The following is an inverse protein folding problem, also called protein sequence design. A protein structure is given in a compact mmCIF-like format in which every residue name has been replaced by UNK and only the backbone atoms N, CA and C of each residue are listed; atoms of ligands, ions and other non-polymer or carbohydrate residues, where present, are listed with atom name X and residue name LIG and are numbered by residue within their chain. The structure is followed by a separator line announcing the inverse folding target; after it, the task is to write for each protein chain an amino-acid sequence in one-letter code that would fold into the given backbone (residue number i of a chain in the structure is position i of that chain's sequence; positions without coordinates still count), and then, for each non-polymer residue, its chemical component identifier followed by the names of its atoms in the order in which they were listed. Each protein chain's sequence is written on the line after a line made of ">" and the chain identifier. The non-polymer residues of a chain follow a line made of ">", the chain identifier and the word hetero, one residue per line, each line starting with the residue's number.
data_IF_329220051473
#
_entry.id   IF_329220051473
#
_cell.length_a   1.000
_cell.length_b   1.000
_cell.length_c   1.000
_cell.angle_alpha   90.00
_cell.angle_beta   90.00
_cell.angle_gamma   90.00
#
_symmetry.space_group_name_H-M   'P 1'
#
loop_
_entity.id
_entity.type
_entity.pdbx_description
1 polymer ?
#
# COMPACT_ATOMS: atom_id res chain seq x y z
N UNK A 1 11.86 27.56 7.97
CA UNK A 1 10.28 27.16 6.95
C UNK A 1 9.17 27.02 7.38
N UNK A 2 8.08 28.47 7.03
CA UNK A 2 6.65 27.87 7.64
C UNK A 2 5.96 26.50 7.11
N UNK A 3 4.86 26.01 7.58
CA UNK A 3 4.41 25.20 7.59
C UNK A 3 4.08 24.82 5.86
N UNK A 4 3.21 25.57 5.40
CA UNK A 4 3.07 25.54 3.98
C UNK A 4 4.26 25.78 2.79
N UNK A 5 5.16 26.20 3.23
CA UNK A 5 6.47 26.55 1.88
C UNK A 5 6.98 24.82 2.59
N UNK A 6 7.23 24.13 3.92
CA UNK A 6 7.85 22.94 4.02
C UNK A 6 6.79 21.94 3.33
N UNK A 7 5.76 21.37 3.28
CA UNK A 7 4.59 20.95 2.62
C UNK A 7 4.82 20.96 1.09
N UNK A 8 5.08 22.17 0.14
CA UNK A 8 5.28 22.32 -0.65
C UNK A 8 6.54 22.24 -1.19
N UNK A 9 7.49 22.06 -0.38
CA UNK A 9 9.07 21.67 -0.81
C UNK A 9 8.43 20.10 -0.76
N UNK A 10 7.46 19.34 0.17
CA UNK A 10 7.83 17.61 0.50
C UNK A 10 7.20 17.64 -1.09
N UNK A 11 5.79 17.94 -1.32
CA UNK A 11 5.38 18.00 -2.45
C UNK A 11 6.05 17.82 -4.12
N UNK A 12 7.09 18.91 -3.89
CA UNK A 12 8.03 19.22 -5.18
C UNK A 12 9.04 17.95 -5.17
N UNK A 13 9.60 17.81 -4.08
CA UNK A 13 10.06 16.59 -3.69
C UNK A 13 9.65 15.29 -4.29
N UNK A 14 8.10 14.94 -4.08
CA UNK A 14 7.94 13.70 -4.44
C UNK A 14 7.81 13.81 -6.18
N UNK A 15 7.70 15.06 -6.07
CA UNK A 15 7.01 15.05 -8.02
C UNK A 15 7.91 14.45 -8.62
N UNK A 16 9.51 15.12 -8.38
CA UNK A 16 11.05 15.41 -9.11
C UNK A 16 11.02 13.45 -8.54
N UNK A 17 11.01 13.00 -7.73
CA UNK A 17 11.73 11.73 -7.57
C UNK A 17 11.66 10.72 -8.44
N UNK A 18 12.42 9.94 -9.08
CA UNK A 18 12.08 8.93 -9.68
C UNK A 18 12.41 7.80 -8.51
N UNK A 19 12.71 7.32 -7.52
CA UNK A 19 12.26 6.66 -6.17
C UNK A 19 11.47 7.10 -5.87
N UNK A 20 10.96 6.26 -4.15
CA UNK A 20 10.55 6.66 -3.29
C UNK A 20 11.03 7.45 -2.26
N UNK A 21 10.98 8.40 -1.48
CA UNK A 21 11.48 9.17 -0.73
C UNK A 21 11.07 9.07 0.77
N UNK A 22 12.30 8.59 1.50
CA UNK A 22 12.06 8.33 3.21
C UNK A 22 11.42 9.69 3.46
N UNK A 23 10.77 9.13 4.83
CA UNK A 23 10.62 10.95 5.47
C UNK A 23 11.57 11.13 6.26
N UNK A 24 12.69 9.99 6.27
CA UNK A 24 14.02 10.53 6.90
C UNK A 24 14.87 11.60 6.06
N UNK A 25 15.07 11.51 4.82
CA UNK A 25 15.28 12.27 4.12
C UNK A 25 14.66 13.64 3.82
N UNK A 26 13.48 14.03 3.38
CA UNK A 26 12.62 14.63 3.51
C UNK A 26 12.58 15.61 5.14
N UNK A 27 13.29 14.86 6.19
CA UNK A 27 13.03 15.77 7.36
C UNK A 27 14.75 16.27 7.00
N UNK A 28 15.74 15.38 6.75
CA UNK A 28 16.92 16.31 6.80
C UNK A 28 16.39 17.97 5.54
N UNK A 29 16.14 17.67 4.35
CA UNK A 29 15.98 18.26 3.49
C UNK A 29 15.64 19.95 4.14
N UNK A 30 14.17 19.16 5.10
CA UNK A 30 13.48 20.10 5.37
C UNK A 30 13.92 21.10 7.11
N UNK A 31 14.93 20.28 7.47
CA UNK A 31 15.41 20.45 8.72
C UNK A 31 14.21 20.79 9.51
N UNK A 32 13.86 19.82 9.88
CA UNK A 32 12.54 19.06 11.40
C UNK A 32 12.79 17.71 10.99
N UNK A 33 11.92 17.12 12.16
CA UNK A 33 12.10 15.75 12.50
C UNK A 33 11.29 15.25 12.18
N UNK A 34 11.43 13.87 11.98
CA UNK A 34 10.60 12.59 10.77
C UNK A 34 9.07 12.90 11.07
N UNK A 35 8.96 12.82 12.38
CA UNK A 35 7.43 13.04 13.17
C UNK A 35 6.49 14.23 12.40
N UNK A 36 7.34 15.23 12.42
CA UNK A 36 6.69 16.65 11.57
C UNK A 36 6.52 16.22 9.94
N UNK A 37 7.33 15.47 9.81
CA UNK A 37 7.49 14.83 7.87
C UNK A 37 5.77 13.89 7.82
N UNK A 38 5.68 12.98 8.80
CA UNK A 38 4.15 12.21 9.09
C UNK A 38 3.47 13.04 8.72
N UNK A 39 3.26 14.08 9.82
CA UNK A 39 1.88 15.07 10.13
C UNK A 39 2.13 15.94 8.59
N UNK A 40 2.89 16.37 8.19
CA UNK A 40 2.85 16.82 6.66
C UNK A 40 1.98 16.24 5.76
N UNK A 41 2.64 14.71 5.76
CA UNK A 41 2.06 13.45 4.66
C UNK A 41 0.61 13.50 4.79
N UNK A 42 0.21 13.49 5.80
CA UNK A 42 -1.27 13.31 6.90
C UNK A 42 -2.11 14.68 6.28
N UNK A 43 -1.47 15.70 6.36
CA UNK A 43 -2.38 16.70 5.74
C UNK A 43 -2.04 17.09 4.21
N UNK A 44 -0.99 16.54 3.57
CA UNK A 44 -1.41 16.64 2.34
C UNK A 44 -2.49 15.46 1.50
N UNK A 45 -2.56 14.51 2.29
CA UNK A 45 -3.38 12.93 2.17
C UNK A 45 -4.75 13.94 2.18
N UNK A 46 -5.04 14.91 3.47
CA UNK A 46 -6.49 14.73 3.89
C UNK A 46 -6.32 16.33 2.53
N UNK A 47 -5.65 16.41 1.88
CA UNK A 47 -6.34 17.83 0.52
C UNK A 47 -6.42 16.69 -0.20
N UNK A 48 -5.89 15.72 -0.63
CA UNK A 48 -6.51 14.95 -1.46
C UNK A 48 -5.05 14.46 -2.73
N UNK A 49 -4.08 14.84 -2.02
CA UNK A 49 -2.59 14.32 -2.49
C UNK A 49 -2.19 13.16 -2.57
N UNK A 50 -2.55 12.31 -3.75
CA UNK A 50 -2.34 10.83 -3.45
C UNK A 50 -1.01 10.38 -3.34
N UNK A 51 -0.77 10.07 -1.87
CA UNK A 51 0.49 10.66 -1.83
C UNK A 51 0.49 8.68 -1.15
N UNK A 52 1.31 7.73 -1.66
CA UNK A 52 1.33 6.42 -1.17
C UNK A 52 2.73 6.28 0.11
N UNK A 53 2.67 4.91 0.68
CA UNK A 53 4.07 4.26 1.39
C UNK A 53 4.03 3.56 1.01
N UNK A 54 5.34 3.07 0.80
CA UNK A 54 6.08 1.89 0.57
C UNK A 54 7.40 1.44 1.12
N UNK A 55 7.35 0.55 1.15
CA UNK A 55 8.84 -0.44 1.88
C UNK A 55 9.65 0.71 1.92
N UNK A 56 9.85 1.31 0.90
CA UNK A 56 11.38 2.26 0.88
C UNK A 56 11.09 3.91 0.79
N UNK A 57 10.36 3.80 1.26
CA UNK A 57 9.38 5.62 1.37
C UNK A 57 8.31 5.86 1.00
N UNK A 58 7.98 7.13 0.74
CA UNK A 58 7.25 7.87 0.09
C UNK A 58 6.94 8.14 -1.41
N UNK A 59 6.07 7.68 -1.96
CA UNK A 59 5.57 8.17 -3.55
C UNK A 59 4.76 9.34 -3.89
N UNK A 60 4.22 9.52 -4.93
CA UNK A 60 2.86 9.57 -5.47
C UNK A 60 2.56 8.80 -6.11
N UNK A 61 1.28 7.88 -6.05
CA UNK A 61 0.31 7.61 -6.51
C UNK A 61 0.26 8.16 -8.55
N UNK A 62 0.88 7.12 -8.64
CA UNK A 62 1.03 7.70 -10.22
C UNK A 62 0.04 7.02 -11.35
N UNK A 63 -0.65 7.77 -12.17
CA UNK A 63 -1.76 7.10 -13.39
C UNK A 63 -0.34 6.39 -13.94
N UNK A 64 -0.51 5.07 -13.98
CA UNK A 64 0.36 4.27 -15.20
C UNK A 64 -0.44 4.55 -16.13
N UNK A 65 0.08 4.38 -17.46
CA UNK A 65 0.01 4.33 -18.64
C UNK A 65 -1.03 2.88 -18.62
N UNK A 66 -0.76 1.84 -17.23
CA UNK A 66 -1.74 0.72 -17.47
C UNK A 66 -2.90 0.61 -16.39
N UNK A 67 -3.66 1.91 -16.29
CA UNK A 67 -4.36 2.28 -15.04
C UNK A 67 -4.10 3.13 -14.03
N UNK A 68 -4.96 2.42 -13.01
CA UNK A 68 -5.35 3.50 -11.49
C UNK A 68 -4.29 2.62 -10.69
N UNK A 69 -3.57 2.77 -9.78
CA UNK A 69 -3.13 2.02 -8.32
C UNK A 69 -3.57 2.59 -7.08
N UNK A 70 -4.32 2.00 -6.12
CA UNK A 70 -4.36 2.45 -4.88
C UNK A 70 -3.86 1.50 -3.84
N UNK A 71 -3.34 1.32 -2.72
CA UNK A 71 -2.72 0.53 -1.89
C UNK A 71 -4.06 0.79 -0.26
N UNK A 72 -4.44 -0.79 0.02
CA UNK A 72 -5.71 -1.27 0.57
C UNK A 72 -4.51 -1.64 2.17
N UNK A 73 -5.63 -1.23 3.13
CA UNK A 73 -4.93 -1.71 4.44
C UNK A 73 -5.91 -2.63 4.86
N UNK A 74 -5.13 -3.70 5.16
CA UNK A 74 -6.31 -4.86 5.37
C UNK A 74 -5.91 -5.42 6.52
N UNK A 75 -6.99 -6.30 7.42
CA UNK A 75 -6.91 -6.87 8.59
C UNK A 75 -7.70 -8.08 8.60
N UNK A 76 -7.01 -9.56 8.65
CA UNK A 76 -7.72 -10.54 8.55
C UNK A 76 -6.87 -12.21 8.85
N UNK A 77 -7.06 -12.86 9.26
CA UNK A 77 -6.63 -14.27 9.66
C UNK A 77 -6.44 -15.01 8.47
N UNK A 78 -5.55 -16.02 8.26
CA UNK A 78 -5.12 -16.71 7.38
C UNK A 78 -5.95 -17.32 6.35
N UNK A 79 -7.43 -17.35 6.93
CA UNK A 79 -8.64 -18.00 6.72
C UNK A 79 -9.26 -17.43 5.61
N UNK A 80 -9.31 -15.96 5.84
CA UNK A 80 -9.42 -14.86 4.21
C UNK A 80 -8.43 -15.00 3.23
N UNK A 81 -7.45 -15.14 3.42
CA UNK A 81 -6.33 -15.02 2.29
C UNK A 81 -6.94 -15.12 0.44
N UNK A 82 -7.16 -16.71 0.45
CA UNK A 82 -7.89 -16.82 -0.23
C UNK A 82 -8.80 -15.65 -0.82
N UNK A 83 -9.75 -15.61 0.07
CA UNK A 83 -11.00 -15.03 -0.39
C UNK A 83 -10.83 -13.38 -1.13
N UNK A 84 -9.68 -12.98 -0.22
CA UNK A 84 -9.29 -11.38 0.01
C UNK A 84 -8.62 -11.12 -1.51
N UNK A 85 -7.95 -12.93 -1.63
CA UNK A 85 -7.00 -11.90 -3.26
C UNK A 85 -7.94 -12.05 -4.62
N UNK A 86 -8.78 -13.50 -4.40
CA UNK A 86 -9.42 -13.25 -5.59
C UNK A 86 -10.93 -12.24 -5.42
N UNK A 87 -10.66 -11.65 -4.45
CA UNK A 87 -12.20 -10.59 -4.52
C UNK A 87 -11.23 -9.48 -5.43
N UNK A 88 -9.99 -9.31 -5.48
CA UNK A 88 -9.44 -7.98 -6.16
C UNK A 88 -9.12 -8.92 -7.47
N UNK A 89 -9.05 -10.17 -7.79
CA UNK A 89 -8.51 -10.49 -9.32
C UNK A 89 -9.85 -10.41 -10.15
N UNK A 90 -10.64 -10.60 -9.18
CA UNK A 90 -11.94 -11.30 -10.13
C UNK A 90 -12.98 -9.67 -10.16
N UNK A 91 -12.38 -8.84 -10.13
CA UNK A 91 -12.87 -6.75 -10.41
C UNK A 91 -11.84 -6.42 -11.38
N UNK A 92 -10.69 -7.35 -11.43
CA UNK A 92 -10.42 -6.51 -13.05
C UNK A 92 -9.11 -5.83 -12.04
N UNK A 93 -8.39 -6.72 -10.18
CA UNK A 93 -7.30 -5.89 -10.11
C UNK A 93 -5.93 -7.19 -10.24
N UNK A 94 -5.03 -6.18 -10.16
CA UNK A 94 -3.68 -6.88 -9.72
C UNK A 94 -3.45 -6.79 -8.78
N UNK A 95 -2.74 -8.05 -8.10
CA UNK A 95 -2.26 -7.43 -6.59
C UNK A 95 -0.71 -7.71 -6.87
N UNK A 96 0.27 -6.23 -6.76
CA UNK A 96 1.25 -6.42 -6.58
C UNK A 96 2.30 -6.95 -5.92
N UNK A 97 1.80 -6.87 -4.04
CA UNK A 97 2.42 -7.08 -3.71
C UNK A 97 1.76 -7.31 -2.24
N UNK A 98 2.61 -7.90 -1.10
CA UNK A 98 2.01 -7.26 0.63
C UNK A 98 2.99 -6.80 1.07
N UNK A 99 2.49 -5.75 2.12
CA UNK A 99 3.58 -4.89 2.73
C UNK A 99 3.16 -5.06 4.10
N UNK A 100 4.09 -5.47 5.19
CA UNK A 100 3.91 -5.32 6.52
C UNK A 100 4.89 -4.16 7.15
N UNK A 101 4.29 -3.91 8.26
CA UNK A 101 5.44 -2.90 9.11
C UNK A 101 5.71 -3.76 10.37
N UNK A 102 7.15 -3.66 10.36
CA UNK A 102 8.00 -4.26 11.60
C UNK A 102 8.44 -3.18 12.33
N UNK A 103 7.97 -3.90 13.56
CA UNK A 103 8.70 -2.51 14.45
C UNK A 103 10.25 -1.92 14.52
N UNK A 104 11.26 -3.43 14.23
CA UNK A 104 12.65 -3.18 14.41
C UNK A 104 13.21 -3.06 12.83
N UNK A 105 12.53 -3.73 11.93
CA UNK A 105 12.79 -4.22 10.49
C UNK A 105 11.85 -2.92 9.53
N UNK A 106 10.71 -2.31 10.35
CA UNK A 106 10.08 -1.29 9.14
C UNK A 106 9.64 -1.70 8.26
N UNK A 107 9.13 -1.61 6.87
CA UNK A 107 8.33 -1.85 6.12
C UNK A 107 9.34 -3.22 5.51
N UNK A 108 8.48 -4.91 5.80
CA UNK A 108 8.93 -5.40 5.00
C UNK A 108 7.87 -5.93 3.54
N UNK A 109 8.34 -5.92 2.43
CA UNK A 109 7.38 -6.53 1.74
C UNK A 109 7.71 -7.58 1.10
N UNK A 110 6.43 -8.40 0.39
CA UNK A 110 6.79 -9.65 -0.52
C UNK A 110 6.25 -9.31 -2.08
N UNK A 111 6.95 -9.47 -3.09
CA UNK A 111 6.11 -9.40 -4.45
C UNK A 111 5.44 -10.75 -4.64
N UNK A 112 4.05 -10.37 -5.32
CA UNK A 112 3.13 -11.24 -5.73
C UNK A 112 2.57 -11.60 -6.95
N UNK A 113 2.60 -10.24 -7.82
CA UNK A 113 1.29 -10.07 -9.36
C UNK A 113 0.67 -10.75 -9.56
N UNK A 114 -0.17 -10.89 -8.73
CA UNK A 114 -1.65 -12.13 -9.07
C UNK A 114 -2.35 -11.22 -10.03
N UNK A 115 -2.81 -11.88 -11.26
CA UNK A 115 -3.43 -10.92 -12.18
C UNK A 115 -4.98 -11.84 -12.31
N UNK A 116 -4.66 -13.29 -12.25
CA UNK A 116 -6.63 -14.36 -12.49
C UNK A 116 -5.90 -15.17 -10.78
N UNK A 117 -7.50 -15.87 -10.90
CA UNK A 117 -7.33 -16.57 -9.82
C UNK A 117 -6.65 -18.02 -10.00
N UNK A 118 -6.22 -18.07 -11.16
CA UNK A 118 -5.06 -19.03 -11.22
C UNK A 118 -3.34 -18.69 -10.67
N UNK A 119 -3.06 -17.43 -10.98
CA UNK A 119 -2.03 -17.04 -10.01
C UNK A 119 -2.21 -17.18 -8.68
N UNK A 120 -3.88 -16.90 -7.82
CA UNK A 120 -3.99 -17.02 -6.56
C UNK A 120 -3.60 -18.48 -6.26
N UNK A 121 -4.25 -19.15 -6.88
CA UNK A 121 -3.87 -20.99 -6.61
C UNK A 121 -2.61 -21.17 -7.00
N UNK A 122 -1.85 -20.84 -7.44
CA UNK A 122 -0.33 -20.91 -7.89
C UNK A 122 0.39 -20.65 -6.43
N UNK A 123 0.10 -19.20 -6.12
CA UNK A 123 0.83 -18.79 -5.10
C UNK A 123 0.54 -19.38 -3.74
N UNK A 124 -0.81 -19.80 -3.83
CA UNK A 124 -1.54 -20.52 -2.33
C UNK A 124 -0.67 -21.97 -2.33
N UNK A 125 -0.81 -22.79 -3.57
CA UNK A 125 -0.05 -23.75 -3.48
C UNK A 125 1.12 -23.63 -2.88
N UNK A 126 2.50 -23.02 -3.37
CA UNK A 126 3.23 -22.73 -3.45
C UNK A 126 3.66 -22.31 -1.64
N UNK A 127 3.07 -21.70 -1.39
CA UNK A 127 3.02 -21.28 0.23
C UNK A 127 2.61 -22.46 1.54
N UNK A 128 1.77 -23.57 0.43
CA UNK A 128 1.00 -24.85 1.25
C UNK A 128 2.07 -25.54 1.60
N UNK A 129 2.90 -25.79 0.04
CA UNK A 129 4.34 -26.97 0.00
C UNK A 129 5.72 -26.57 0.40
N UNK A 130 6.12 -25.30 0.96
CA UNK A 130 6.86 -24.89 1.08
C UNK A 130 6.78 -24.62 3.03
N UNK A 131 5.01 -24.75 3.09
CA UNK A 131 4.71 -24.25 4.43
C UNK A 131 5.46 -22.89 5.18
N UNK A 132 5.65 -22.10 4.81
CA UNK A 132 5.98 -20.61 4.70
C UNK A 132 4.71 -19.92 5.63
N UNK A 133 5.11 -19.53 6.80
CA UNK A 133 4.38 -18.53 6.94
C UNK A 133 3.73 -17.29 6.28
N UNK A 134 2.64 -16.88 6.17
CA UNK A 134 2.03 -15.53 5.93
C UNK A 134 2.93 -14.48 6.22
N UNK A 135 3.30 -13.65 5.14
CA UNK A 135 4.32 -12.40 6.05
C UNK A 135 3.50 -11.28 7.01
N UNK A 136 1.73 -11.38 6.53
CA UNK A 136 0.79 -10.64 7.73
C UNK A 136 0.82 -11.87 9.30
N UNK A 137 1.35 -12.83 9.33
CA UNK A 137 1.42 -13.35 10.57
C UNK A 137 2.34 -12.89 11.48
N UNK A 138 3.11 -11.99 10.95
CA UNK A 138 4.09 -10.89 11.79
C UNK A 138 3.53 -9.50 12.37
N UNK A 139 2.25 -9.06 11.61
CA UNK A 139 1.74 -8.11 12.16
C UNK A 139 0.58 -8.40 12.36
N UNK A 140 0.02 -9.66 12.96
CA UNK A 140 -0.86 -10.30 14.02
C UNK A 140 -2.46 -9.96 12.42
N UNK A 141 -1.94 -10.02 11.07
CA UNK A 141 -2.87 -10.25 10.29
C UNK A 141 -3.11 -8.53 9.36
N UNK A 142 -2.62 -7.32 9.68
CA UNK A 142 -2.30 -6.03 9.22
C UNK A 142 -1.60 -5.93 7.95
N UNK A 143 -2.11 -6.12 6.65
CA UNK A 143 -1.26 -5.91 5.88
C UNK A 143 -1.32 -4.80 5.14
N UNK A 144 -0.93 -4.43 3.79
CA UNK A 144 -1.10 -3.60 2.74
C UNK A 144 -0.96 -4.49 1.48
N UNK A 145 -1.61 -4.12 0.36
CA UNK A 145 -1.56 -4.90 -0.92
C UNK A 145 -1.74 -3.36 -1.92
N UNK A 146 -0.77 -3.24 -2.70
CA UNK A 146 -0.34 -2.12 -3.78
C UNK A 146 -1.28 -2.86 -5.14
N UNK A 147 -2.56 -2.34 -5.24
CA UNK A 147 -3.25 -3.17 -6.42
C UNK A 147 -3.49 -2.08 -7.41
N UNK A 148 -3.36 -2.61 -9.02
CA UNK A 148 -3.69 -1.74 -10.03
C UNK A 148 -4.97 -2.78 -10.59
N UNK A 149 -5.75 -1.74 -11.35
CA UNK A 149 -6.76 -1.69 -12.23
C UNK A 149 -6.38 -0.74 -13.48
N UNK A 150 -7.37 -1.54 -14.79
CA UNK A 150 -7.07 -0.78 -15.55
C UNK A 150 -8.16 0.43 -15.99
N UNK A 151 -9.53 0.49 -14.84
CA UNK A 151 -10.00 1.86 -15.05
C UNK A 151 -10.24 2.05 -13.37
N UNK A 152 -10.89 3.56 -13.04
CA UNK A 152 -11.29 4.02 -11.59
C UNK A 152 -12.44 2.95 -11.40
N UNK A 153 -13.55 2.35 -12.45
CA UNK A 153 -15.03 1.61 -11.88
C UNK A 153 -14.46 0.13 -11.59
N UNK A 154 -13.36 -0.23 -12.27
CA UNK A 154 -12.76 -1.66 -11.73
C UNK A 154 -11.88 -1.69 -10.24
N UNK A 155 -11.30 -0.49 -10.20
CA UNK A 155 -10.78 -0.02 -8.66
C UNK A 155 -12.01 -0.15 -7.42
N UNK A 156 -12.88 1.02 -8.11
CA UNK A 156 -13.97 1.13 -7.07
C UNK A 156 -14.76 -0.44 -6.84
N UNK A 157 -14.99 -1.15 -7.72
CA UNK A 157 -15.21 -2.60 -7.41
C UNK A 157 -14.60 -3.42 -6.57
N UNK A 158 -13.12 -3.58 -6.79
CA UNK A 158 -12.22 -4.20 -6.07
C UNK A 158 -12.54 -3.35 -4.43
N UNK A 159 -12.38 -2.48 -4.15
CA UNK A 159 -12.94 -1.65 -3.06
C UNK A 159 -14.28 -2.26 -2.15
N UNK A 160 -15.37 -2.21 -2.63
CA UNK A 160 -16.56 -2.59 -2.51
C UNK A 160 -16.39 -4.24 -2.14
N UNK A 161 -15.84 -5.18 -3.00
CA UNK A 161 -15.95 -6.19 -2.83
C UNK A 161 -14.74 -6.58 -1.21
N UNK A 162 -14.15 -6.00 -1.68
CA UNK A 162 -12.97 -6.28 0.09
C UNK A 162 -14.39 -5.29 0.93
N UNK A 163 -14.88 -4.22 1.27
CA UNK A 163 -15.40 -4.09 2.14
C UNK A 163 -16.77 -5.12 2.37
N UNK A 164 -17.35 -5.71 1.41
CA UNK A 164 -17.99 -6.53 1.97
C UNK A 164 -17.77 -7.92 2.38
N UNK A 165 -16.48 -8.14 1.80
CA UNK A 165 -15.50 -9.26 2.74
C UNK A 165 -15.80 -8.88 4.06
N UNK A 166 -15.35 -7.93 4.67
CA UNK A 166 -15.11 -7.09 5.58
C UNK A 166 -13.39 -7.48 6.27
N UNK A 167 -12.65 -7.12 5.20
CA UNK A 167 -11.45 -7.03 5.16
C UNK A 167 -10.73 -5.78 5.22
N UNK A 168 -11.21 -4.82 5.11
CA UNK A 168 -10.55 -3.51 4.87
C UNK A 168 -10.84 -3.00 6.58
N UNK A 169 -8.87 -2.23 6.85
CA UNK A 169 -8.93 -1.61 8.29
C UNK A 169 -8.80 -1.09 8.33
N UNK A 170 -9.87 0.21 9.44
CA UNK A 170 -9.57 1.51 9.20
C UNK A 170 -8.84 1.54 10.94
N UNK A 171 -8.07 2.23 10.85
CA UNK A 171 -7.30 2.58 11.76
C UNK A 171 -8.08 3.72 13.20
N UNK A 172 -8.46 2.94 13.94
CA UNK A 172 -9.23 4.37 14.79
C UNK A 172 -8.40 5.53 15.38
N UNK A 173 -8.73 6.37 14.94
CA UNK A 173 -7.74 7.17 15.76
C UNK A 173 -7.81 7.77 16.78
#
# INVERSE_FOLDING_TARGET
>A
MENQERRKKILEMLKEATKPVTGTEMAQVCQVSRQIIVGDIALLRASGTPVISTPRGYQLQQVSPYGVQESFLCKHGPEKVEAELNSIVDNGGVVHNVVVEHEVYGFLEGELNLKSRRDVQLYLQKMRATRAPLLSSISEGVHTHLVAASTPEDMEAVRKALETLGVLYEEKK
#
